data_IF_612914899852
#
_entry.id   IF_612914899852
#
_cell.length_a   1.000
_cell.length_b   1.000
_cell.length_c   1.000
_cell.angle_alpha   90.00
_cell.angle_beta   90.00
_cell.angle_gamma   90.00
#
_symmetry.space_group_name_H-M   'P 1'
#
loop_
_entity.id
_entity.type
_entity.pdbx_description
1 polymer ?
#
# COMPACT_ATOMS: atom_id res chain seq x y z
N UNK A 1 3.32 14.97 6.22
CA UNK A 1 4.60 15.16 6.08
C UNK A 1 4.44 14.64 4.43
N UNK A 2 5.31 15.27 3.75
CA UNK A 2 5.68 15.06 2.62
C UNK A 2 7.36 14.89 2.04
N UNK A 3 8.02 13.62 1.68
CA UNK A 3 9.07 13.71 1.21
C UNK A 3 9.11 13.78 -0.25
N UNK A 4 9.41 15.11 -0.58
CA UNK A 4 9.24 15.59 -2.12
C UNK A 4 10.43 15.10 -3.06
N UNK A 5 11.43 14.45 -2.24
CA UNK A 5 12.96 14.23 -2.56
C UNK A 5 12.32 12.89 -3.09
N UNK A 6 12.34 11.72 -2.32
CA UNK A 6 12.19 10.53 -3.09
C UNK A 6 10.77 9.83 -2.75
N UNK A 7 9.14 10.88 -2.92
CA UNK A 7 8.08 10.89 -3.20
C UNK A 7 7.43 9.50 -2.30
N UNK A 8 7.25 9.98 -0.88
CA UNK A 8 6.46 9.66 0.15
C UNK A 8 5.97 10.54 0.45
N UNK A 9 5.28 10.06 1.30
CA UNK A 9 3.34 11.16 1.37
C UNK A 9 3.27 10.33 2.97
N UNK A 10 3.08 11.32 3.91
CA UNK A 10 2.67 10.66 5.38
C UNK A 10 1.73 11.28 5.76
N UNK A 11 0.43 10.40 6.19
CA UNK A 11 -0.57 10.69 6.69
C UNK A 11 -1.21 10.33 8.18
N UNK A 12 -2.42 11.28 8.49
CA UNK A 12 -2.98 10.57 9.86
C UNK A 12 -4.35 10.05 9.44
N UNK A 13 -4.92 9.40 10.11
CA UNK A 13 -6.05 8.80 9.49
C UNK A 13 -7.07 9.59 10.76
N UNK A 14 -6.80 10.36 11.34
CA UNK A 14 -7.69 11.76 12.23
C UNK A 14 -7.56 13.03 11.48
N UNK A 15 -6.68 13.08 10.39
CA UNK A 15 -7.15 14.27 9.30
C UNK A 15 -7.85 13.55 8.33
N UNK A 16 -8.38 15.01 7.60
CA UNK A 16 -9.05 14.68 6.18
C UNK A 16 -8.22 15.29 5.40
N UNK A 17 -7.75 14.60 4.41
CA UNK A 17 -7.09 14.94 3.71
C UNK A 17 -7.57 13.74 1.71
N UNK A 18 -6.93 14.36 1.17
CA UNK A 18 -7.12 13.68 -0.11
C UNK A 18 -6.04 13.67 -1.30
N UNK A 19 -5.16 12.36 -1.32
CA UNK A 19 -4.30 12.24 -2.40
C UNK A 19 -4.59 11.30 -4.08
N UNK A 20 -4.09 12.35 -4.58
CA UNK A 20 -4.54 12.02 -6.30
C UNK A 20 -2.77 11.44 -6.93
N UNK A 21 -3.30 10.34 -7.72
CA UNK A 21 -2.16 10.19 -8.76
C UNK A 21 -2.24 11.07 -9.57
N UNK A 22 -0.56 11.75 -9.91
CA UNK A 22 -0.41 12.47 -11.24
C UNK A 22 -1.08 11.70 -12.77
N UNK A 23 -1.16 13.12 -13.47
CA UNK A 23 -1.85 12.36 -14.75
C UNK A 23 -0.80 12.02 -15.83
N UNK A 24 0.18 11.88 -15.56
CA UNK A 24 1.49 11.23 -16.04
C UNK A 24 1.59 9.97 -15.77
N UNK A 25 0.89 9.32 -15.03
CA UNK A 25 0.69 7.80 -14.19
C UNK A 25 0.18 6.99 -14.51
N UNK A 26 0.64 5.91 -15.31
CA UNK A 26 -0.53 4.87 -16.17
C UNK A 26 -1.80 4.17 -15.47
N UNK A 27 -1.81 4.48 -14.11
CA UNK A 27 -3.08 4.02 -13.03
C UNK A 27 -3.74 5.15 -12.44
N UNK A 28 -4.67 5.39 -12.71
CA UNK A 28 -5.59 6.60 -11.79
C UNK A 28 -5.77 5.81 -10.51
N UNK A 29 -5.71 6.63 -9.59
CA UNK A 29 -6.30 6.59 -8.32
C UNK A 29 -6.95 7.69 -7.40
N UNK A 30 -7.51 7.99 -6.44
CA UNK A 30 -7.92 8.79 -5.49
C UNK A 30 -7.90 8.16 -4.17
N UNK A 31 -6.94 8.44 -3.32
CA UNK A 31 -7.06 8.06 -1.83
C UNK A 31 -7.76 8.96 -1.01
N UNK A 32 -8.82 9.24 0.22
CA UNK A 32 -9.56 9.81 1.02
C UNK A 32 -9.00 9.15 2.08
N UNK A 33 -8.32 10.22 3.49
CA UNK A 33 -7.64 10.19 4.10
C UNK A 33 -8.68 10.36 5.44
N UNK A 34 -8.77 9.72 6.06
CA UNK A 34 -10.19 10.02 7.17
C UNK A 34 -11.42 9.94 7.04
N UNK A 35 -11.89 10.96 7.68
CA UNK A 35 -13.69 10.40 7.49
C UNK A 35 -14.40 11.40 5.94
N UNK A 36 -14.80 10.92 5.56
CA UNK A 36 -15.69 11.05 3.92
C UNK A 36 -16.31 10.36 3.40
N UNK A 37 -17.49 11.01 2.77
CA UNK A 37 -18.85 10.28 2.43
C UNK A 37 -18.29 10.19 0.73
N UNK A 38 -17.99 9.20 0.18
CA UNK A 38 -17.37 9.19 -1.05
C UNK A 38 -18.97 8.35 -2.44
N UNK A 39 -19.26 8.98 -3.64
CA UNK A 39 -19.44 8.95 -4.49
C UNK A 39 -18.59 7.80 -5.37
N UNK A 40 -19.23 6.74 -5.92
CA UNK A 40 -18.46 5.38 -6.14
C UNK A 40 -19.06 5.65 -7.95
N UNK A 41 -18.40 5.85 -8.98
CA UNK A 41 -18.94 5.58 -9.95
C UNK A 41 -19.33 4.43 -10.66
N UNK A 42 -19.81 4.14 -12.07
CA UNK A 42 -19.63 3.01 -12.84
C UNK A 42 -18.78 2.68 -13.22
N UNK A 43 -18.03 1.92 -13.62
CA UNK A 43 -16.54 1.74 -14.14
C UNK A 43 -15.77 1.70 -12.37
N UNK A 44 -15.79 1.62 -12.13
CA UNK A 44 -14.76 2.14 -10.95
C UNK A 44 -15.09 1.29 -9.49
N UNK A 45 -13.79 0.89 -8.04
CA UNK A 45 -14.07 0.38 -6.80
C UNK A 45 -13.11 1.03 -6.22
N UNK A 46 -14.10 1.28 -4.74
CA UNK A 46 -12.90 1.39 -3.43
C UNK A 46 -12.93 0.29 -2.48
N UNK A 47 -11.28 0.46 -1.83
CA UNK A 47 -10.93 -0.52 -1.20
C UNK A 47 -10.97 0.69 -0.45
N UNK A 48 -11.47 -0.30 0.91
CA UNK A 48 -11.96 0.77 2.40
C UNK A 48 -12.19 -0.14 3.40
N UNK A 49 -12.05 0.43 4.74
CA UNK A 49 -12.48 -0.37 6.13
C UNK A 49 -13.44 0.01 6.72
N UNK A 50 -14.10 -1.15 7.46
CA UNK A 50 -14.98 -0.77 8.56
C UNK A 50 -14.48 0.76 9.56
N UNK A 51 -15.67 1.33 10.41
CA UNK A 51 -15.19 2.33 11.42
C UNK A 51 -14.17 1.46 12.22
N UNK A 52 -14.55 -0.22 12.77
CA UNK A 52 -13.60 -0.22 13.90
C UNK A 52 -12.53 -0.84 13.36
N UNK A 53 -12.30 -1.26 12.04
CA UNK A 53 -10.86 -1.65 11.58
C UNK A 53 -10.42 -3.38 11.97
N UNK A 54 -11.86 -4.06 11.65
CA UNK A 54 -11.85 -5.46 11.94
C UNK A 54 -12.12 -6.00 10.65
N UNK A 55 -12.67 -5.26 9.28
CA UNK A 55 -12.96 -5.68 8.13
C UNK A 55 -12.80 -5.03 6.99
N UNK A 56 -11.21 -5.40 5.96
CA UNK A 56 -11.36 -4.34 4.98
C UNK A 56 -12.56 -4.88 3.98
N UNK A 57 -12.75 -4.37 3.04
CA UNK A 57 -13.91 -4.00 2.35
C UNK A 57 -13.71 -3.42 0.83
N UNK A 58 -14.18 -3.88 -0.30
CA UNK A 58 -13.88 -3.71 -1.65
C UNK A 58 -15.69 -3.74 -2.33
N UNK A 59 -16.13 -2.26 -2.94
CA UNK A 59 -17.11 -2.43 -3.77
C UNK A 59 -16.73 -1.63 -5.12
N UNK A 60 -17.44 -1.87 -6.03
CA UNK A 60 -17.63 -1.34 -7.22
C UNK A 60 -18.60 -0.74 -7.60
N UNK A 61 -18.60 0.37 -8.04
CA UNK A 61 -19.80 1.38 -8.41
C UNK A 61 -20.57 0.97 -9.28
N UNK A 62 -21.84 1.80 -9.65
CA UNK A 62 -22.13 3.06 -8.37
C UNK A 62 -22.62 2.78 -7.27
N UNK A 63 -22.06 3.33 -6.11
CA UNK A 63 -22.84 3.34 -4.86
C UNK A 63 -22.14 4.17 -3.94
N UNK A 64 -23.19 4.42 -2.68
CA UNK A 64 -22.16 5.70 -2.03
C UNK A 64 -21.46 4.63 -0.96
N UNK A 65 -20.55 5.38 -0.22
CA UNK A 65 -19.57 4.67 1.26
C UNK A 65 -19.60 6.08 2.28
N UNK A 66 -19.23 5.59 3.22
CA UNK A 66 -18.65 6.13 4.06
C UNK A 66 -17.56 5.67 4.72
N UNK A 67 -16.41 6.10 4.61
CA UNK A 67 -15.07 5.61 4.74
C UNK A 67 -15.12 6.94 6.29
N UNK A 68 -14.04 6.22 7.46
CA UNK A 68 -13.74 6.31 8.59
C UNK A 68 -12.26 6.52 8.63
N UNK A 69 -11.39 6.00 7.97
CA UNK A 69 -10.03 5.89 8.04
C UNK A 69 -8.58 6.62 6.83
N UNK A 70 -9.49 5.62 5.53
CA UNK A 70 -8.74 5.42 4.49
C UNK A 70 -9.72 4.29 3.73
N UNK A 71 -10.20 5.20 2.07
CA UNK A 71 -10.69 4.08 1.32
C UNK A 71 -9.85 5.01 -0.12
N UNK A 72 -9.67 3.87 -1.17
CA UNK A 72 -8.85 4.11 -2.19
C UNK A 72 -10.02 3.96 -3.33
N UNK A 73 -10.26 4.62 -4.32
CA UNK A 73 -11.30 4.54 -5.76
C UNK A 73 -9.93 4.50 -6.59
N UNK A 74 -10.45 3.19 -7.34
CA UNK A 74 -9.55 2.92 -8.69
C UNK A 74 -10.37 2.78 -9.99
N UNK A 75 -9.89 3.58 -10.37
CA UNK A 75 -10.51 3.70 -11.69
C UNK A 75 -10.49 2.96 -12.96
N UNK A 76 -11.59 2.79 -13.84
CA UNK A 76 -11.35 1.71 -14.33
C UNK A 76 -11.24 0.32 -14.49
N UNK A 77 -11.73 -0.01 -13.03
CA UNK A 77 -11.26 -1.04 -12.17
C UNK A 77 -12.65 -1.75 -11.43
N UNK A 78 -13.44 -2.90 -11.86
CA UNK A 78 -14.77 -3.22 -10.83
C UNK A 78 -14.25 -4.58 -10.42
N UNK A 79 -13.70 -4.28 -9.22
CA UNK A 79 -13.68 -5.54 -8.49
C UNK A 79 -15.13 -6.01 -7.84
N UNK A 80 -15.34 -7.54 -7.60
CA UNK A 80 -16.18 -7.87 -6.96
C UNK A 80 -16.53 -7.74 -5.34
N UNK A 81 -17.78 -7.30 -5.07
CA UNK A 81 -17.93 -6.80 -3.58
C UNK A 81 -17.64 -7.99 -2.73
N UNK A 82 -16.74 -7.35 -2.26
CA UNK A 82 -16.31 -8.47 -0.84
C UNK A 82 -15.74 -7.77 0.19
N UNK A 83 -15.98 -8.75 1.59
CA UNK A 83 -15.50 -8.45 2.79
C UNK A 83 -15.00 -9.19 3.08
N UNK A 84 -13.28 -9.13 4.40
CA UNK A 84 -12.76 -9.67 4.65
C UNK A 84 -12.01 -9.61 5.94
N UNK A 85 -12.28 -10.48 7.06
CA UNK A 85 -11.69 -10.29 8.41
C UNK A 85 -9.97 -9.70 8.30
N UNK A 86 -10.12 -8.83 9.23
CA UNK A 86 -8.86 -8.53 9.43
C UNK A 86 -7.67 -9.03 10.48
N UNK A 87 -9.15 -9.96 11.42
CA UNK A 87 -8.63 -10.67 12.35
C UNK A 87 -7.51 -12.34 11.84
N UNK A 88 -7.15 -12.44 12.84
CA UNK A 88 -6.85 -14.43 12.13
C UNK A 88 -5.02 -13.82 12.16
N UNK A 89 -4.31 -14.51 11.46
CA UNK A 89 -2.79 -15.13 11.29
C UNK A 89 -2.24 -14.87 9.54
N UNK A 90 -1.29 -14.36 9.52
CA UNK A 90 -0.70 -14.40 8.85
C UNK A 90 0.37 -16.23 8.41
N UNK A 91 -0.31 -16.26 6.99
CA UNK A 91 -0.24 -17.77 6.61
C UNK A 91 1.04 -17.86 5.35
N UNK A 92 1.98 -16.91 5.08
CA UNK A 92 2.67 -16.80 4.22
C UNK A 92 4.19 -16.70 4.67
N UNK A 93 5.35 -17.22 4.63
CA UNK A 93 6.41 -16.57 4.81
C UNK A 93 6.67 -15.03 4.10
N UNK A 94 7.53 -14.08 4.90
CA UNK A 94 8.09 -13.13 4.11
C UNK A 94 9.68 -12.81 4.24
N UNK A 95 10.04 -11.71 3.66
CA UNK A 95 11.35 -11.27 4.13
C UNK A 95 11.71 -11.29 5.63
N UNK A 96 12.94 -11.28 5.32
CA UNK A 96 13.58 -11.38 7.30
C UNK A 96 12.19 -11.66 8.52
N UNK A 97 11.95 -12.21 8.21
CA UNK A 97 11.13 -12.59 9.44
C UNK A 97 9.63 -12.27 9.56
N UNK A 98 9.55 -11.97 8.27
CA UNK A 98 7.80 -10.77 8.29
C UNK A 98 7.18 -12.10 8.06
N UNK A 99 5.91 -11.90 7.62
CA UNK A 99 5.01 -13.10 7.15
C UNK A 99 3.73 -12.07 6.73
N UNK A 100 3.10 -12.43 5.65
CA UNK A 100 1.59 -11.72 5.35
C UNK A 100 0.30 -12.79 5.17
N UNK A 101 -0.71 -12.44 4.95
CA UNK A 101 -1.68 -12.71 4.15
C UNK A 101 -2.54 -11.61 3.34
N UNK A 102 -3.04 -12.70 2.00
CA UNK A 102 -3.57 -11.95 1.35
C UNK A 102 -5.29 -11.38 1.74
N UNK A 103 -5.33 -10.43 1.77
CA UNK A 103 -6.99 -9.79 2.20
C UNK A 103 -7.57 -9.75 0.95
N UNK A 104 -7.38 -9.12 -0.28
CA UNK A 104 -7.97 -9.27 -1.60
C UNK A 104 -6.68 -9.70 -2.50
N UNK A 105 -6.71 -10.81 -3.17
CA UNK A 105 -5.81 -11.58 -4.19
C UNK A 105 -6.03 -10.65 -5.62
N UNK A 106 -4.99 -10.51 -6.29
CA UNK A 106 -5.46 -9.65 -7.88
C UNK A 106 -6.29 -10.71 -8.73
N UNK A 107 -6.94 -10.46 -9.23
CA UNK A 107 -8.05 -11.68 -9.77
C UNK A 107 -7.14 -11.54 -11.08
N UNK A 108 -6.72 -11.23 -11.66
CA UNK A 108 -5.97 -11.47 -13.18
C UNK A 108 -4.85 -11.11 -12.68
N UNK A 109 -3.80 -11.85 -13.33
CA UNK A 109 -2.17 -10.81 -13.13
C UNK A 109 -1.96 -9.21 -13.43
N UNK A 110 -1.66 -8.79 -12.28
CA UNK A 110 -1.44 -7.14 -12.42
C UNK A 110 -2.45 -7.02 -11.89
N UNK A 111 -3.64 -7.20 -12.22
CA UNK A 111 -4.94 -6.50 -10.82
C UNK A 111 -4.28 -5.85 -9.43
N UNK A 112 -4.74 -4.87 -8.99
CA UNK A 112 -4.51 -4.39 -7.87
C UNK A 112 -4.78 -5.54 -6.42
N UNK A 113 -4.40 -5.34 -5.62
CA UNK A 113 -4.23 -6.66 -4.15
C UNK A 113 -3.69 -5.91 -3.19
N UNK A 114 -4.73 -6.05 -2.19
CA UNK A 114 -4.97 -5.06 -0.63
C UNK A 114 -4.23 -6.84 -0.09
N UNK A 115 -3.02 -6.38 0.76
CA UNK A 115 -2.58 -7.60 2.01
C UNK A 115 -2.28 -7.37 3.00
N UNK A 116 -1.74 -8.01 4.20
CA UNK A 116 -1.52 -7.95 5.45
C UNK A 116 -0.33 -8.25 5.59
N UNK A 117 0.29 -7.59 6.10
CA UNK A 117 1.86 -7.80 6.32
C UNK A 117 1.87 -7.64 7.89
N UNK A 118 2.72 -8.56 8.30
CA UNK A 118 3.05 -8.84 9.53
C UNK A 118 4.63 -8.76 10.05
N UNK A 119 4.99 -7.49 10.52
CA UNK A 119 6.41 -7.43 10.80
C UNK A 119 6.64 -7.89 12.23
N UNK A 120 7.70 -8.36 12.68
CA UNK A 120 8.11 -8.99 14.09
C UNK A 120 9.02 -7.69 14.54
N UNK A 121 9.29 -7.57 16.19
CA UNK A 121 10.07 -6.94 16.26
C UNK A 121 11.99 -6.76 16.44
N UNK A 122 12.40 -5.80 16.30
CA UNK A 122 13.91 -5.67 15.63
C UNK A 122 14.32 -6.08 14.29
N UNK A 123 12.93 -6.16 13.43
CA UNK A 123 13.05 -6.22 12.22
C UNK A 123 12.65 -5.44 10.69
N UNK A 124 13.59 -5.74 9.52
CA UNK A 124 13.66 -4.65 8.30
C UNK A 124 12.42 -5.80 7.10
N UNK A 125 11.70 -5.41 6.73
CA UNK A 125 10.91 -5.77 5.89
C UNK A 125 11.70 -6.35 5.06
N UNK A 126 12.47 -5.38 4.03
CA UNK A 126 13.37 -5.73 3.76
C UNK A 126 14.58 -4.96 3.11
N UNK A 127 15.56 -5.54 2.28
CA UNK A 127 16.41 -4.11 1.93
C UNK A 127 15.88 -3.03 1.37
N UNK A 128 16.08 -1.32 0.96
CA UNK A 128 15.86 -0.57 0.56
C UNK A 128 15.20 -1.24 -0.76
N UNK A 129 13.75 -1.22 -1.58
CA UNK A 129 13.34 -1.46 -2.66
C UNK A 129 12.65 -0.72 -3.28
N UNK A 130 12.59 -0.61 -4.44
CA UNK A 130 11.73 0.06 -5.10
C UNK A 130 10.21 -0.52 -6.04
N UNK A 131 9.20 0.68 -6.33
CA UNK A 131 8.14 -0.65 -7.04
C UNK A 131 8.06 0.20 -8.35
N UNK A 132 7.41 -0.12 -9.60
CA UNK A 132 7.08 0.03 -10.36
C UNK A 132 6.12 1.24 -10.28
N UNK A 133 4.94 0.73 -9.64
CA UNK A 133 3.67 1.59 -9.30
C UNK A 133 3.59 2.12 -7.63
N UNK A 134 2.51 3.09 -7.66
CA UNK A 134 2.36 2.91 -6.17
C UNK A 134 1.71 1.89 -5.43
N UNK A 135 2.16 2.75 -3.94
CA UNK A 135 1.74 1.78 -2.80
C UNK A 135 0.87 2.96 -1.34
N UNK A 136 -0.33 2.10 -1.41
CA UNK A 136 -1.32 3.20 -0.15
C UNK A 136 -1.00 2.10 1.18
N UNK A 137 -0.30 2.82 1.85
CA UNK A 137 -0.13 1.53 3.03
C UNK A 137 -0.81 2.45 4.33
N UNK A 138 -1.71 1.14 4.94
CA UNK A 138 -2.06 1.58 6.64
C UNK A 138 -1.55 0.61 7.50
N UNK A 139 -1.37 1.97 8.39
CA UNK A 139 -0.85 1.19 9.55
C UNK A 139 -1.61 0.70 10.89
N UNK A 140 -2.31 -0.42 10.66
CA UNK A 140 -3.27 -1.36 11.06
C UNK A 140 -2.66 -1.24 13.27
N UNK A 141 -1.64 -1.38 13.16
CA UNK A 141 -1.20 -1.53 14.53
C UNK A 141 -0.04 -1.75 15.02
N UNK A 142 0.65 -1.50 16.34
CA UNK A 142 2.29 -1.46 16.33
C UNK A 142 3.34 -0.09 15.56
N UNK A 143 4.42 -0.36 16.06
CA UNK A 143 5.23 0.55 15.30
C UNK A 143 6.73 0.47 15.35
N UNK A 144 7.14 1.61 14.24
CA UNK A 144 7.93 1.32 13.58
C UNK A 144 8.45 2.55 12.76
N UNK A 145 9.71 2.45 11.60
CA UNK A 145 9.96 4.09 11.19
C UNK A 145 9.49 3.29 9.69
N UNK A 146 8.94 4.23 8.61
CA UNK A 146 9.61 4.30 7.24
C UNK A 146 11.06 4.98 6.92
N UNK A 147 11.41 3.87 6.19
CA UNK A 147 12.52 4.98 6.10
C UNK A 147 13.02 4.84 4.51
N UNK A 148 13.47 5.72 3.96
CA UNK A 148 12.83 6.48 2.22
C UNK A 148 14.61 7.06 2.09
N UNK A 149 14.71 6.83 0.93
CA UNK A 149 16.13 7.27 0.52
C UNK A 149 16.84 6.22 -0.29
N UNK A 150 18.65 6.55 -0.31
CA UNK A 150 18.99 5.97 -1.48
C UNK A 150 20.55 6.30 -1.02
N UNK A 151 21.79 5.73 -0.95
CA UNK A 151 23.19 5.46 -0.63
C UNK A 151 23.31 6.70 0.64
N UNK A 152 23.68 7.39 0.96
CA UNK A 152 24.08 8.60 2.62
C UNK A 152 22.95 8.84 2.67
N UNK A 153 21.75 9.11 2.02
CA UNK A 153 20.69 10.11 1.77
C UNK A 153 19.43 9.30 2.73
N UNK A 154 19.36 9.24 3.75
CA UNK A 154 17.78 8.50 3.79
C UNK A 154 17.11 9.54 4.82
N UNK A 155 15.80 9.47 5.00
CA UNK A 155 14.92 9.95 5.75
C UNK A 155 13.98 9.16 6.81
N UNK A 156 14.01 8.73 8.07
CA UNK A 156 13.31 7.89 8.91
C UNK A 156 11.74 8.97 9.51
N UNK A 157 11.00 8.56 8.65
CA UNK A 157 9.44 8.68 9.54
C UNK A 157 8.74 7.85 10.51
N UNK A 158 8.12 7.99 11.58
CA UNK A 158 7.52 7.41 12.54
C UNK A 158 6.18 7.12 12.25
N UNK A 159 5.61 5.75 11.95
CA UNK A 159 4.85 4.92 11.94
C UNK A 159 4.44 4.45 13.02
N UNK A 160 2.63 4.92 13.28
CA UNK A 160 2.03 4.39 14.18
C UNK A 160 0.44 4.35 14.11
N UNK A 161 -0.19 3.19 14.91
CA UNK A 161 -1.87 3.10 13.84
C UNK A 161 -2.49 3.93 13.72
N UNK A 162 -3.03 3.98 12.70
CA UNK A 162 -3.77 5.69 12.06
C UNK A 162 -2.65 6.09 11.07
N UNK A 163 -1.37 5.58 10.89
CA UNK A 163 -0.47 6.09 10.03
C UNK A 163 -0.90 5.82 8.82
N UNK A 164 -0.91 6.99 7.53
CA UNK A 164 -0.85 6.22 5.86
C UNK A 164 0.19 6.78 5.01
N UNK A 165 1.07 5.91 4.55
CA UNK A 165 2.22 6.16 3.77
C UNK A 165 1.79 5.89 2.32
N UNK A 166 1.57 6.94 1.31
CA UNK A 166 1.63 6.69 -0.26
C UNK A 166 3.11 6.78 -0.74
N UNK A 167 3.09 5.86 -1.60
CA UNK A 167 4.82 5.78 -1.76
C UNK A 167 4.34 5.77 -3.72
N UNK A 168 5.06 6.76 -4.38
CA UNK A 168 5.07 6.88 -5.67
C UNK A 168 6.03 5.67 -6.33
N UNK A 169 5.65 5.51 -7.93
CA UNK A 169 6.65 4.98 -8.49
C UNK A 169 8.21 5.12 -8.21
N UNK A 170 8.95 3.87 -8.24
CA UNK A 170 10.20 4.14 -8.12
C UNK A 170 10.94 4.73 -6.49
N UNK A 171 10.06 5.80 -5.83
CA UNK A 171 10.05 5.72 -4.20
C UNK A 171 10.92 4.35 -3.41
N UNK A 172 12.60 4.75 -3.03
CA UNK A 172 13.35 3.46 -2.49
C UNK A 172 12.75 4.23 -1.11
N UNK A 173 12.17 2.82 -0.31
CA UNK A 173 12.00 2.76 0.80
C UNK A 173 11.99 0.81 1.16
N UNK A 174 11.96 0.96 2.93
CA UNK A 174 11.91 0.20 3.66
C UNK A 174 11.37 0.09 4.81
N UNK A 175 10.66 -0.43 5.41
CA UNK A 175 10.33 -0.46 6.72
C UNK A 175 10.99 -0.98 8.32
N UNK A 176 11.19 -0.68 8.90
CA UNK A 176 11.97 -1.21 10.27
C UNK A 176 11.14 -1.00 11.86
N UNK A 177 11.22 -2.39 12.52
CA UNK A 177 10.12 -2.34 13.67
C UNK A 177 11.22 -2.16 14.65
N UNK A 178 10.57 -1.54 15.66
CA UNK A 178 11.85 -1.29 16.86
C UNK A 178 11.75 -2.70 17.88
N UNK A 179 12.73 -2.60 19.00
CA UNK A 179 12.97 -4.08 19.49
C UNK A 179 12.23 -4.67 20.06
N UNK A 180 11.40 -4.45 20.69
CA UNK A 180 10.12 -4.58 21.01
C UNK A 180 8.74 -4.36 21.10
N UNK A 181 8.32 -3.60 19.62
CA UNK A 181 7.22 -3.56 19.04
C UNK A 181 7.57 -4.22 17.70
N UNK A 182 5.88 -4.93 17.14
CA UNK A 182 5.40 -5.47 16.27
C UNK A 182 5.18 -4.56 15.44
N UNK A 183 4.92 -4.84 13.85
CA UNK A 183 4.27 -3.47 12.99
C UNK A 183 2.55 -4.59 12.26
N UNK A 184 1.81 -4.30 12.10
CA UNK A 184 0.91 -4.96 11.06
C UNK A 184 0.45 -3.48 10.18
N UNK A 185 0.86 -3.90 8.93
CA UNK A 185 0.75 -2.65 7.83
C UNK A 185 -0.25 -3.47 6.96
N UNK A 186 -0.68 -2.74 6.35
CA UNK A 186 -1.78 -2.98 5.66
C UNK A 186 -1.82 -2.48 3.91
N UNK A 187 -0.86 -2.77 2.95
CA UNK A 187 -0.46 -2.37 1.74
C UNK A 187 -1.52 -2.60 0.72
N UNK A 188 -1.88 -1.48 -0.07
CA UNK A 188 -2.56 -2.08 -1.24
C UNK A 188 -1.99 -1.25 -2.38
N UNK A 189 -1.45 -2.38 -3.35
CA UNK A 189 -0.54 -2.22 -4.48
C UNK A 189 -1.95 -2.04 -5.39
N UNK A 190 -1.21 -0.83 -6.47
CA UNK A 190 -2.71 -0.18 -7.45
C UNK A 190 -2.37 -1.20 -8.89
N UNK A 191 -0.84 -1.80 -8.46
CA UNK A 191 -0.83 -3.16 -9.41
C UNK A 191 -0.17 -3.83 -8.82
N UNK A 192 -0.37 -5.50 -8.71
CA UNK A 192 0.33 -6.33 -8.15
C UNK A 192 1.10 -6.96 -9.58
N UNK A 193 2.52 -6.66 -9.21
CA UNK A 193 3.39 -7.24 -9.64
C UNK A 193 3.95 -8.34 -9.79
N UNK A 194 4.14 -9.05 -11.04
CA UNK A 194 3.93 -10.49 -12.09
C UNK A 194 5.25 -10.76 -11.94
N UNK A 195 5.98 -11.33 -10.53
CA UNK A 195 7.04 -12.09 -10.46
C UNK A 195 7.95 -11.46 -11.18
N UNK A 196 8.51 -12.75 -12.27
CA UNK A 196 9.80 -12.80 -12.69
C UNK A 196 9.54 -11.26 -14.00
N UNK A 197 8.48 -11.12 -14.47
CA UNK A 197 7.92 -10.41 -15.91
C UNK A 197 8.16 -9.17 -15.78
N UNK A 198 8.58 -8.12 -14.45
CA UNK A 198 8.76 -7.07 -14.25
C UNK A 198 10.57 -6.91 -14.58
N UNK A 199 11.15 -8.24 -14.70
CA UNK A 199 12.40 -8.32 -15.18
C UNK A 199 12.64 -8.47 -16.20
N UNK A 200 11.96 -8.83 -17.05
CA UNK A 200 12.16 -9.12 -18.30
C UNK A 200 12.30 -7.46 -19.57
N UNK A 201 13.48 -7.37 -18.71
CA UNK A 201 13.66 -6.05 -19.46
C UNK A 201 13.91 -5.65 -20.61
N UNK A 202 13.77 -4.96 -21.94
CA UNK A 202 14.27 -5.29 -23.35
C UNK A 202 15.48 -4.64 -23.40
N UNK A 203 15.81 -3.72 -22.43
CA UNK A 203 17.79 -3.15 -22.05
C UNK A 203 18.24 -4.16 -21.44
N UNK A 204 17.86 -5.05 -20.54
CA UNK A 204 18.75 -6.63 -20.08
C UNK A 204 18.94 -7.38 -21.79
N UNK A 205 18.10 -7.41 -22.11
CA UNK A 205 17.73 -8.42 -23.04
C UNK A 205 18.52 -8.14 -24.27
N UNK A 206 19.58 -9.08 -24.47
CA UNK A 206 20.75 -8.51 -25.54
C UNK A 206 21.58 -7.81 -25.33
N UNK A 207 21.78 -7.23 -24.19
CA UNK A 207 22.88 -6.26 -23.55
C UNK A 207 24.24 -7.21 -23.65
N UNK A 208 25.28 -6.81 -24.50
CA UNK A 208 26.40 -7.56 -24.27
C UNK A 208 27.52 -6.90 -23.42
N UNK A 209 28.10 -7.25 -22.55
CA UNK A 209 29.16 -6.39 -21.67
C UNK A 209 30.52 -6.62 -22.72
N UNK A 210 30.92 -5.69 -23.10
CA UNK A 210 31.99 -5.38 -24.01
C UNK A 210 33.92 -4.76 -22.52
#
# INVERSE_FOLDING_TARGET
MTNKLFGAHYFDSKQSDIFESNEDQLYFFRTFIGNHKLQIEKGDCVYYFDEKLKNAIVKKGPCEVSSYHLATILRGYMHPDAVISLQGVTTLPYVNGCSTKQLFSPIRLGDPTLQYLKMPPSSREQEHHIHSTFRVVLILSGRAKSIVGMDNTSIATELKPGSICILEPMCPHHFESYPEESLIAIPLHIFSSVGSSEKNHPMFNGTVLI
#
